data_IF_363976459687
#
_entry.id   IF_363976459687
#
_cell.length_a   1.000
_cell.length_b   1.000
_cell.length_c   1.000
_cell.angle_alpha   90.00
_cell.angle_beta   90.00
_cell.angle_gamma   90.00
#
_symmetry.space_group_name_H-M   'P 1'
#
loop_
_entity.id
_entity.type
_entity.pdbx_description
1 polymer ?
#
# COMPACT_ATOMS: atom_id res chain seq x y z
N UNK A 1 22.96 -1.07 -17.64
CA UNK A 1 22.91 -0.74 -16.64
C UNK A 1 21.53 -1.05 -15.85
N UNK A 2 20.30 -0.78 -16.88
CA UNK A 2 19.40 -0.93 -16.34
C UNK A 2 18.45 -2.46 -15.40
N UNK A 3 19.21 -3.51 -16.15
CA UNK A 3 18.73 -5.11 -15.75
C UNK A 3 19.50 -4.75 -13.81
N UNK A 4 20.55 -4.37 -14.04
CA UNK A 4 21.14 -4.05 -12.77
C UNK A 4 20.12 -3.50 -11.99
N UNK A 5 19.79 -2.16 -12.23
CA UNK A 5 18.79 -1.61 -11.36
C UNK A 5 17.95 -2.20 -11.18
N UNK A 6 17.00 -2.71 -11.92
CA UNK A 6 16.12 -3.80 -11.77
C UNK A 6 16.02 -4.63 -10.94
N UNK A 7 17.02 -5.54 -10.95
CA UNK A 7 17.68 -6.52 -9.90
C UNK A 7 17.84 -5.78 -8.46
N UNK A 8 18.50 -5.14 -8.46
CA UNK A 8 18.95 -4.31 -7.28
C UNK A 8 17.67 -3.75 -6.73
N UNK A 9 16.11 -3.08 -6.86
CA UNK A 9 15.60 -2.77 -7.06
C UNK A 9 14.44 -4.31 -6.60
N UNK A 10 14.13 -4.98 -7.06
CA UNK A 10 13.43 -6.45 -7.01
C UNK A 10 14.30 -7.18 -5.55
N UNK A 11 15.23 -7.02 -5.30
CA UNK A 11 16.19 -7.60 -4.07
C UNK A 11 15.74 -6.68 -3.12
N UNK A 12 15.77 -5.35 -3.29
CA UNK A 12 15.47 -4.33 -2.02
C UNK A 12 13.71 -4.47 -1.47
N UNK A 13 13.06 -4.48 -2.64
CA UNK A 13 11.55 -5.03 -2.38
C UNK A 13 10.96 -5.91 -1.82
N UNK A 14 12.10 -7.57 -1.90
CA UNK A 14 11.63 -8.73 -1.35
C UNK A 14 11.99 -8.39 0.05
N UNK A 15 13.45 -7.96 0.44
CA UNK A 15 13.80 -7.83 1.52
C UNK A 15 12.80 -6.98 2.30
N UNK A 16 12.44 -6.13 1.92
CA UNK A 16 11.79 -5.24 3.13
C UNK A 16 10.12 -5.76 2.56
N UNK A 17 9.60 -6.42 2.17
CA UNK A 17 8.64 -7.14 2.09
C UNK A 17 8.52 -8.44 3.23
N UNK A 18 9.92 -9.47 3.17
CA UNK A 18 9.99 -10.05 4.17
C UNK A 18 9.84 -9.79 5.79
N UNK A 19 10.52 -8.46 5.68
CA UNK A 19 10.43 -7.82 6.97
C UNK A 19 9.14 -7.16 7.23
N UNK A 20 8.62 -6.43 6.78
CA UNK A 20 7.12 -6.04 6.97
C UNK A 20 5.91 -7.08 7.24
N UNK A 21 6.49 -8.17 6.50
CA UNK A 21 5.05 -9.89 7.00
C UNK A 21 5.79 -10.28 8.01
N UNK A 22 7.14 -9.96 8.51
CA UNK A 22 7.67 -10.45 9.78
C UNK A 22 6.96 -10.01 11.25
N UNK A 23 7.33 -8.24 11.07
CA UNK A 23 7.54 -8.00 12.22
C UNK A 23 6.76 -6.31 11.86
N UNK A 24 6.33 -6.13 10.81
CA UNK A 24 5.24 -5.18 10.68
C UNK A 24 6.48 -3.91 10.48
N UNK A 25 8.31 -3.69 10.85
CA UNK A 25 9.31 -3.02 11.01
C UNK A 25 10.18 -3.15 9.82
N UNK A 26 10.79 -2.22 8.99
CA UNK A 26 11.58 -2.62 7.97
C UNK A 26 12.56 -1.36 8.56
N UNK A 27 14.11 -2.14 8.70
CA UNK A 27 14.93 -1.22 9.24
C UNK A 27 15.48 -0.32 8.62
N UNK A 28 15.92 0.60 8.66
CA UNK A 28 16.66 1.89 7.93
C UNK A 28 17.65 1.51 7.42
N UNK A 29 18.33 0.63 7.28
CA UNK A 29 19.46 0.44 6.92
C UNK A 29 19.41 -0.08 5.85
N UNK A 30 18.08 -0.84 5.11
CA UNK A 30 17.49 -1.27 4.00
C UNK A 30 16.91 0.02 3.07
N UNK A 31 16.68 0.92 3.77
CA UNK A 31 16.74 1.80 2.67
C UNK A 31 17.94 2.89 2.26
N UNK A 32 18.98 2.82 3.59
CA UNK A 32 20.54 3.42 3.24
C UNK A 32 21.02 2.45 2.39
N UNK A 33 21.35 1.40 2.55
CA UNK A 33 21.77 0.30 1.91
C UNK A 33 21.78 0.74 0.43
N UNK A 34 20.38 0.32 0.06
CA UNK A 34 19.40 0.57 -1.16
C UNK A 34 19.82 2.02 -1.85
N UNK A 35 19.57 2.67 -1.04
CA UNK A 35 20.22 4.16 -1.65
C UNK A 35 21.64 4.76 -1.77
N UNK A 36 22.80 4.32 -1.21
CA UNK A 36 24.19 4.11 -1.53
C UNK A 36 24.71 3.60 -2.81
N UNK A 37 23.66 2.26 -3.05
CA UNK A 37 23.87 1.62 -4.09
C UNK A 37 23.12 2.49 -5.32
N UNK A 38 22.17 2.68 -5.32
CA UNK A 38 21.40 3.91 -5.98
C UNK A 38 22.57 4.79 -6.13
N UNK A 39 23.25 5.53 -5.65
CA UNK A 39 23.97 6.70 -6.02
C UNK A 39 25.21 6.33 -6.50
N UNK A 40 25.63 5.40 -6.00
CA UNK A 40 27.08 4.42 -7.03
C UNK A 40 26.87 4.26 -8.05
N UNK A 41 25.21 4.22 -8.58
CA UNK A 41 25.12 3.73 -9.74
C UNK A 41 24.84 4.52 -10.65
N UNK A 42 24.09 5.81 -10.08
CA UNK A 42 23.80 6.67 -10.52
C UNK A 42 24.85 7.78 -11.18
N UNK A 43 26.24 7.65 -9.99
CA UNK A 43 27.73 7.84 -10.78
C UNK A 43 28.13 7.47 -11.90
N UNK A 44 28.22 5.79 -11.33
CA UNK A 44 28.78 5.07 -12.58
C UNK A 44 27.78 5.32 -14.15
N UNK A 45 26.46 5.70 -14.42
CA UNK A 45 25.84 5.54 -15.27
C UNK A 45 25.57 6.69 -15.76
N UNK A 46 26.22 7.86 -15.65
CA UNK A 46 25.73 9.03 -15.53
C UNK A 46 25.98 9.92 -16.90
N UNK A 47 26.60 9.08 -17.90
CA UNK A 47 26.51 9.70 -19.15
C UNK A 47 25.17 9.31 -20.23
N UNK A 48 24.56 8.19 -19.82
CA UNK A 48 23.89 7.68 -20.24
C UNK A 48 22.22 7.98 -19.62
N UNK A 49 22.31 9.10 -18.39
CA UNK A 49 21.21 9.43 -17.69
C UNK A 49 20.79 10.84 -17.90
N UNK A 50 19.52 10.72 -18.64
CA UNK A 50 18.97 11.97 -18.71
C UNK A 50 18.43 12.83 -17.58
N UNK A 51 19.75 13.55 -16.91
CA UNK A 51 19.46 14.45 -15.93
C UNK A 51 18.64 15.15 -15.05
N UNK A 52 17.67 16.16 -16.26
CA UNK A 52 17.19 16.98 -15.94
C UNK A 52 15.88 15.65 -15.76
N UNK A 53 15.64 14.85 -16.75
CA UNK A 53 14.02 13.57 -16.46
C UNK A 53 14.53 13.43 -14.51
N UNK A 54 15.84 12.85 -14.46
CA UNK A 54 15.98 12.55 -13.48
C UNK A 54 15.62 12.72 -11.92
N UNK A 55 15.92 14.29 -12.13
CA UNK A 55 15.91 15.25 -10.69
C UNK A 55 14.35 15.48 -11.02
N UNK A 56 13.17 15.61 -12.06
CA UNK A 56 12.22 16.10 -11.89
C UNK A 56 11.65 14.94 -11.53
N UNK A 57 12.00 13.62 -11.89
CA UNK A 57 10.82 12.52 -11.39
C UNK A 57 11.37 12.42 -9.54
N UNK A 58 12.08 12.27 -9.63
CA UNK A 58 12.86 12.19 -7.85
C UNK A 58 12.31 13.39 -6.99
N UNK A 59 12.15 14.35 -7.81
CA UNK A 59 11.57 15.52 -7.15
C UNK A 59 10.08 15.17 -6.89
N UNK A 60 9.14 15.11 -7.73
CA UNK A 60 7.93 15.04 -7.74
C UNK A 60 7.50 13.87 -6.71
N UNK A 61 8.51 12.79 -7.12
CA UNK A 61 8.05 11.37 -6.26
C UNK A 61 8.48 11.59 -4.48
N UNK A 62 9.53 12.65 -4.71
CA UNK A 62 9.62 13.23 -3.15
C UNK A 62 8.67 13.81 -3.12
N UNK A 63 8.51 14.62 -3.21
CA UNK A 63 6.83 15.51 -2.25
C UNK A 63 5.81 14.30 -2.36
N UNK A 64 5.03 13.83 -3.30
CA UNK A 64 3.98 12.91 -3.26
C UNK A 64 4.46 11.84 -2.05
N UNK A 65 5.40 11.43 -1.83
CA UNK A 65 5.70 10.76 -0.77
C UNK A 65 5.58 11.29 0.59
N UNK A 66 6.20 12.40 0.54
CA UNK A 66 6.30 13.54 1.48
C UNK A 66 4.68 13.83 2.36
N UNK A 67 4.03 13.80 1.18
CA UNK A 67 2.36 13.92 1.34
C UNK A 67 1.68 13.04 2.08
N UNK A 68 1.87 11.78 1.15
CA UNK A 68 1.26 10.55 1.81
C UNK A 68 1.69 9.94 2.71
N UNK A 69 2.79 10.38 3.71
CA UNK A 69 3.68 10.48 4.47
C UNK A 69 2.70 10.94 5.58
N UNK A 70 2.52 12.55 5.53
CA UNK A 70 2.11 13.45 6.12
C UNK A 70 0.36 12.97 6.43
N UNK A 71 -0.03 12.93 5.59
CA UNK A 71 -2.18 12.21 5.49
C UNK A 71 -2.11 11.35 6.71
N UNK A 72 -0.84 10.32 7.04
CA UNK A 72 -1.31 9.50 7.28
C UNK A 72 -1.66 8.28 6.60
N UNK A 73 -1.93 8.19 5.36
CA UNK A 73 -2.82 7.15 4.43
C UNK A 73 -1.67 5.93 4.66
N UNK A 74 -0.21 6.15 4.39
CA UNK A 74 0.96 5.31 4.28
C UNK A 74 1.44 5.02 5.56
N UNK A 75 2.03 4.08 5.73
CA UNK A 75 3.52 4.17 7.03
C UNK A 75 4.70 4.95 6.26
N UNK A 76 5.37 5.05 7.40
CA UNK A 76 6.74 6.05 6.82
C UNK A 76 7.84 5.08 5.58
N UNK A 77 7.66 3.53 6.05
CA UNK A 77 8.01 2.94 4.95
C UNK A 77 7.89 2.82 3.72
N UNK A 78 6.29 3.12 3.33
CA UNK A 78 5.81 3.00 2.02
C UNK A 78 6.40 4.48 1.17
N UNK A 79 5.86 5.38 1.90
CA UNK A 79 6.91 6.48 1.59
C UNK A 79 8.45 6.49 0.77
N UNK A 80 9.17 5.70 1.95
CA UNK A 80 10.58 5.68 1.71
C UNK A 80 10.62 4.52 0.69
N UNK A 81 10.49 3.45 0.31
CA UNK A 81 10.01 2.71 -1.25
C UNK A 81 9.65 3.39 -2.40
N UNK A 82 9.33 4.13 -2.33
CA UNK A 82 8.65 5.36 -3.64
C UNK A 82 9.84 5.78 -4.01
N UNK A 83 10.36 6.64 -3.14
CA UNK A 83 12.04 7.16 -3.02
C UNK A 83 12.85 6.56 -3.19
N UNK A 84 13.24 5.18 -2.88
CA UNK A 84 14.20 4.20 -3.54
C UNK A 84 13.86 3.56 -4.68
N UNK A 85 12.84 3.60 -5.09
CA UNK A 85 12.23 3.12 -7.10
C UNK A 85 12.79 4.35 -7.66
N UNK A 86 12.40 5.13 -7.06
CA UNK A 86 12.60 6.52 -8.03
C UNK A 86 14.51 6.55 -7.83
N UNK A 87 14.90 6.76 -7.17
CA UNK A 87 16.53 6.67 -7.11
C UNK A 87 16.87 5.40 -7.97
N UNK A 88 16.09 4.39 -8.26
CA UNK A 88 16.80 3.20 -8.75
C UNK A 88 16.54 3.48 -10.11
N UNK A 89 14.92 3.33 -10.08
CA UNK A 89 14.52 3.55 -12.04
C UNK A 89 13.44 4.66 -11.88
N UNK A 90 13.66 5.86 -12.07
CA UNK A 90 12.99 7.01 -11.82
C UNK A 90 11.92 6.58 -13.30
N UNK A 91 12.65 6.93 -14.41
CA UNK A 91 12.15 6.66 -15.51
C UNK A 91 12.22 5.36 -16.53
N UNK A 92 11.13 4.79 -17.12
CA UNK A 92 11.26 3.21 -18.23
C UNK A 92 10.68 3.39 -19.45
N UNK A 93 10.71 2.84 -20.47
CA UNK A 93 9.66 2.34 -21.48
C UNK A 93 8.75 1.63 -21.26
N UNK A 94 7.37 1.67 -19.89
CA UNK A 94 6.50 1.09 -19.83
C UNK A 94 5.27 0.59 -20.69
N UNK A 95 5.10 -0.72 -20.75
CA UNK A 95 4.36 -0.98 -21.78
C UNK A 95 2.85 -0.43 -21.77
N UNK A 96 1.58 0.13 -22.33
CA UNK A 96 0.52 0.52 -22.49
C UNK A 96 0.60 1.99 -21.03
N UNK A 97 1.99 2.77 -20.93
CA UNK A 97 1.75 3.45 -19.80
C UNK A 97 1.51 4.91 -20.68
N UNK A 98 0.91 5.75 -19.56
CA UNK A 98 0.30 7.06 -19.62
C UNK A 98 1.41 7.71 -19.68
N UNK A 99 2.63 7.34 -18.78
CA UNK A 99 3.60 8.51 -18.45
C UNK A 99 4.68 7.61 -18.20
N UNK A 100 5.92 7.29 -18.47
CA UNK A 100 6.96 6.17 -18.00
C UNK A 100 7.79 6.70 -16.72
N UNK A 101 7.05 7.04 -16.20
CA UNK A 101 6.98 6.68 -14.52
C UNK A 101 7.22 5.73 -13.83
N UNK A 102 8.07 5.46 -13.45
CA UNK A 102 8.20 3.83 -12.81
C UNK A 102 7.29 3.92 -11.68
N UNK A 103 8.11 4.66 -10.31
CA UNK A 103 6.90 5.00 -9.20
C UNK A 103 5.54 5.15 -9.06
N UNK A 104 5.30 6.03 -10.33
CA UNK A 104 3.51 6.02 -9.94
C UNK A 104 3.42 5.30 -10.75
N UNK A 105 3.45 4.27 -11.54
CA UNK A 105 3.21 3.21 -12.48
C UNK A 105 2.63 1.73 -11.13
N UNK A 106 3.75 1.93 -10.40
CA UNK A 106 4.28 0.66 -9.30
C UNK A 106 2.72 1.22 -8.33
N UNK A 107 3.07 2.66 -7.77
CA UNK A 107 1.94 2.68 -7.16
C UNK A 107 0.81 2.31 -7.65
N UNK A 108 0.26 3.21 -8.91
CA UNK A 108 -0.85 2.39 -9.35
C UNK A 108 -1.61 1.22 -9.43
N UNK A 109 -0.15 0.15 -9.46
CA UNK A 109 -0.82 -1.22 -10.02
C UNK A 109 -0.87 -1.96 -8.69
N UNK A 110 0.04 -1.20 -7.20
CA UNK A 110 -0.17 -1.42 -6.13
C UNK A 110 -1.68 -1.45 -5.80
N UNK A 111 -1.52 -0.54 -5.63
CA UNK A 111 -3.32 0.25 -5.25
C UNK A 111 -4.27 -0.28 -6.00
N UNK A 112 -4.54 -0.59 -7.01
CA UNK A 112 -5.47 -1.83 -7.98
C UNK A 112 -5.31 -3.34 -7.17
N UNK A 113 -4.32 -3.60 -6.77
CA UNK A 113 -4.11 -5.31 -6.07
C UNK A 113 -4.87 -4.81 -4.31
N UNK A 114 -4.88 -3.39 -3.91
CA UNK A 114 -5.79 -3.99 -2.41
C UNK A 114 -7.11 -3.65 -2.79
N UNK A 115 -7.65 -3.56 -3.93
CA UNK A 115 -9.02 -3.86 -3.97
C UNK A 115 -9.57 -5.31 -3.93
N UNK A 116 -8.23 -6.60 -3.87
CA UNK A 116 -8.62 -7.57 -3.54
C UNK A 116 -9.22 -7.77 -2.11
N UNK A 117 -8.56 -6.82 -1.45
CA UNK A 117 -8.90 -7.04 0.19
C UNK A 117 -10.26 -6.09 0.65
N UNK A 118 -10.52 -5.39 -0.23
CA UNK A 118 -11.99 -5.32 -0.73
C UNK A 118 -12.92 -6.24 -0.57
N UNK A 119 -12.75 -7.41 -1.88
CA UNK A 119 -13.34 -8.37 -2.41
C UNK A 119 -13.56 -9.22 -1.63
N UNK A 120 -12.71 -9.46 -0.63
CA UNK A 120 -12.49 -10.78 0.90
C UNK A 120 -12.90 -9.77 1.52
N UNK A 121 -13.18 -8.91 1.74
CA UNK A 121 -13.96 -8.25 3.33
C UNK A 121 -15.14 -8.99 2.91
N UNK A 122 -16.44 -8.05 1.43
CA UNK A 122 -17.21 -8.53 1.37
C UNK A 122 -17.69 -10.19 0.93
N UNK A 123 -16.63 -10.65 1.16
CA UNK A 123 -17.12 -12.37 0.66
C UNK A 123 -17.06 -12.66 1.78
N UNK A 124 -16.38 -12.67 3.40
CA UNK A 124 -16.44 -12.95 4.36
C UNK A 124 -17.57 -12.54 4.94
N UNK A 125 -17.63 -11.49 4.96
CA UNK A 125 -19.27 -10.73 5.47
C UNK A 125 -20.15 -10.91 5.44
N UNK A 126 -20.57 -11.30 3.99
CA UNK A 126 -21.60 -11.93 3.08
C UNK A 126 -21.53 -13.54 3.63
N UNK A 127 -20.57 -14.00 3.96
CA UNK A 127 -20.90 -15.54 4.61
C UNK A 127 -21.63 -15.64 5.83
N UNK A 128 -20.71 -14.60 6.51
CA UNK A 128 -21.23 -14.26 7.73
C UNK A 128 -23.07 -13.80 8.12
N UNK A 129 -23.28 -13.34 7.14
CA UNK A 129 -24.56 -12.85 7.40
C UNK A 129 -25.65 -14.06 6.48
N UNK A 130 -25.12 -14.72 5.80
CA UNK A 130 -26.30 -16.24 4.93
C UNK A 130 -26.03 -17.02 6.02
N UNK A 131 -24.60 -17.28 7.37
CA UNK A 131 -25.20 -18.06 8.68
C UNK A 131 -25.45 -17.31 9.58
N UNK A 132 -27.02 -16.23 9.40
CA UNK A 132 -27.26 -16.02 10.25
C UNK A 132 -27.17 -15.41 11.59
N UNK A 133 -25.81 -14.88 11.06
CA UNK A 133 -25.04 -13.69 12.48
C UNK A 133 -25.39 -12.21 11.75
N UNK A 134 -26.18 -11.56 12.57
CA UNK A 134 -26.29 -10.12 12.80
C UNK A 134 -24.81 -9.41 12.74
N UNK A 135 -23.92 -9.03 11.76
CA UNK A 135 -22.63 -8.39 12.13
C UNK A 135 -23.03 -7.09 12.87
N UNK A 136 -23.80 -6.58 12.60
CA UNK A 136 -24.37 -4.71 13.05
C UNK A 136 -25.06 -4.89 14.12
N UNK A 137 -25.03 -6.02 14.72
CA UNK A 137 -25.22 -5.86 16.51
C UNK A 137 -25.16 -4.84 17.34
N UNK A 138 -26.05 -4.11 17.62
CA UNK A 138 -25.21 -2.82 19.01
C UNK A 138 -25.07 -1.94 18.41
N UNK A 139 -24.79 -1.44 16.80
CA UNK A 139 -24.65 -0.43 16.29
C UNK A 139 -25.22 0.58 15.43
N UNK A 140 -25.26 1.93 16.12
CA UNK A 140 -26.15 2.94 15.45
C UNK A 140 -25.13 3.55 14.64
N UNK A 141 -25.37 3.72 13.13
CA UNK A 141 -24.91 3.67 12.24
C UNK A 141 -25.69 4.08 10.87
N UNK A 142 -25.44 5.05 10.26
CA UNK A 142 -26.03 5.42 9.00
C UNK A 142 -25.75 3.93 8.30
N UNK A 143 -26.58 3.77 6.77
CA UNK A 143 -26.44 3.01 5.94
C UNK A 143 -25.20 2.98 4.95
N UNK A 144 -24.75 4.41 4.68
CA UNK A 144 -23.39 4.60 4.09
C UNK A 144 -22.03 4.05 5.11
N UNK A 145 -22.33 4.54 6.97
CA UNK A 145 -21.24 3.83 7.14
C UNK A 145 -21.25 2.31 7.31
N UNK A 146 -22.15 1.90 7.34
CA UNK A 146 -22.42 0.41 7.35
C UNK A 146 -21.82 -0.40 6.39
N UNK A 147 -22.12 0.37 5.34
CA UNK A 147 -21.89 -0.27 3.92
C UNK A 147 -20.14 -0.22 3.53
N UNK A 148 -19.61 1.03 4.16
CA UNK A 148 -18.29 1.20 4.08
C UNK A 148 -17.13 0.29 5.41
N UNK A 149 -18.41 0.52 6.41
CA UNK A 149 -17.50 -0.94 6.98
C UNK A 149 -17.34 -2.50 6.61
N UNK A 150 -18.41 -2.43 5.53
CA UNK A 150 -18.78 -3.89 5.23
C UNK A 150 -17.40 -4.11 3.89
N UNK A 151 -17.27 -3.51 3.65
CA UNK A 151 -16.09 -3.45 2.93
C UNK A 151 -14.81 -3.16 3.38
N UNK A 152 -14.35 -2.37 4.17
CA UNK A 152 -12.83 -2.33 4.25
C UNK A 152 -12.93 -3.02 5.85
N UNK A 153 -13.50 -3.53 6.76
CA UNK A 153 -13.20 -4.23 7.48
C UNK A 153 -14.58 -5.75 7.68
N UNK A 154 -14.02 -6.23 9.13
CA UNK A 154 -14.81 -7.44 9.79
C UNK A 154 -15.18 -7.32 11.11
N UNK A 155 -16.26 -8.19 11.52
CA UNK A 155 -16.41 -8.39 12.89
C UNK A 155 -15.65 -10.03 13.33
N UNK A 156 -15.08 -9.48 14.44
CA UNK A 156 -14.25 -10.95 14.89
C UNK A 156 -14.47 -11.28 16.50
N UNK A 157 -14.46 -12.39 16.91
CA UNK A 157 -14.73 -12.64 18.33
C UNK A 157 -13.79 -12.35 19.23
N UNK A 158 -12.44 -12.84 18.22
CA UNK A 158 -11.02 -12.80 18.87
C UNK A 158 -10.18 -12.25 18.34
N UNK A 159 -9.40 -11.31 18.15
CA UNK A 159 -8.23 -10.67 17.24
C UNK A 159 -7.44 -11.54 17.26
N UNK A 160 -6.30 -11.92 16.36
CA UNK A 160 -5.37 -12.51 15.67
C UNK A 160 -5.00 -11.74 14.56
N UNK A 161 -4.09 -11.40 14.71
CA UNK A 161 -3.15 -10.93 13.85
C UNK A 161 -2.83 -9.19 13.87
N UNK A 162 -2.68 -8.55 13.06
CA UNK A 162 -2.34 -6.98 12.97
C UNK A 162 -3.83 -6.33 12.17
N UNK A 163 -4.15 -6.09 13.52
CA UNK A 163 -5.50 -5.53 13.05
C UNK A 163 -5.71 -4.08 13.75
N UNK A 164 -6.30 -3.46 12.83
CA UNK A 164 -7.06 -1.78 13.81
C UNK A 164 -8.30 -2.22 14.19
N UNK A 165 -8.82 -1.01 15.22
CA UNK A 165 -10.12 -1.29 15.73
C UNK A 165 -10.78 -0.46 14.48
N UNK A 166 -11.71 -0.52 14.25
CA UNK A 166 -12.84 0.71 13.84
C UNK A 166 -14.27 0.85 14.59
N UNK A 167 -13.90 0.84 16.12
CA UNK A 167 -15.29 0.67 16.58
C UNK A 167 -15.06 1.81 17.60
N UNK A 168 -15.68 2.70 18.23
CA UNK A 168 -15.67 3.43 19.46
C UNK A 168 -17.14 3.29 20.29
N UNK A 169 -16.98 3.11 21.41
CA UNK A 169 -18.30 3.17 22.33
C UNK A 169 -18.44 4.78 22.34
N UNK A 170 -19.95 4.57 22.24
CA UNK A 170 -20.59 6.35 22.54
C UNK A 170 -20.77 6.40 24.09
N UNK A 171 -21.18 7.31 24.70
CA UNK A 171 -21.67 7.84 26.04
C UNK A 171 -22.77 7.38 26.33
N UNK A 172 -23.80 6.48 25.21
CA UNK A 172 -25.59 6.12 25.29
C UNK A 172 -25.18 4.41 25.69
N UNK A 173 -23.33 3.93 25.55
CA UNK A 173 -23.80 2.21 25.52
C UNK A 173 -23.97 1.89 24.13
N UNK A 174 -24.18 2.45 23.25
CA UNK A 174 -24.06 2.25 21.51
C UNK A 174 -22.80 2.43 20.86
N UNK A 175 -22.50 0.86 19.80
CA UNK A 175 -21.58 1.74 18.96
C UNK A 175 -21.25 1.85 17.95
N UNK A 176 -20.26 2.75 17.16
CA UNK A 176 -20.09 3.47 16.32
C UNK A 176 -18.81 2.97 15.44
N UNK A 177 -19.26 3.22 14.30
CA UNK A 177 -18.00 2.93 13.28
C UNK A 177 -16.79 4.74 13.38
N UNK A 178 -15.73 3.80 13.73
CA UNK A 178 -14.50 4.75 13.39
C UNK A 178 -13.88 4.43 12.08
N UNK A 179 -13.82 5.77 11.14
CA UNK A 179 -13.23 5.29 9.98
C UNK A 179 -11.99 6.10 9.54
N UNK A 180 -11.32 6.92 10.35
CA UNK A 180 -10.23 7.97 10.73
C UNK A 180 -9.04 6.91 11.49
N UNK A 181 -8.66 5.85 11.06
CA UNK A 181 -7.71 5.12 11.08
C UNK A 181 -6.26 5.32 10.03
N UNK A 182 -5.60 5.71 11.00
CA UNK A 182 -3.89 6.48 10.69
C UNK A 182 -3.08 5.17 10.86
N UNK A 183 -1.97 5.11 10.34
CA UNK A 183 -0.80 3.86 9.78
C UNK A 183 -0.03 4.40 11.33
N UNK A 184 -0.65 4.85 12.29
CA UNK A 184 0.15 4.85 13.35
C UNK A 184 -0.68 4.95 14.99
N UNK A 185 -1.84 4.32 14.47
CA UNK A 185 -2.49 3.92 15.62
C UNK A 185 -2.52 2.88 15.90
N UNK A 186 -2.42 2.38 16.92
CA UNK A 186 -2.04 1.24 17.73
C UNK A 186 -3.08 -0.35 17.28
N UNK A 187 -2.50 -1.39 17.27
CA UNK A 187 -2.91 -2.70 16.92
C UNK A 187 -4.06 -3.08 17.78
N UNK A 188 -5.17 -3.35 17.55
CA UNK A 188 -6.01 -4.24 18.12
C UNK A 188 -5.85 -5.45 19.32
N UNK A 189 -6.21 -4.82 20.66
CA UNK A 189 -5.31 -6.16 21.53
C UNK A 189 -6.80 -6.46 22.39
N UNK A 190 -6.75 -7.41 23.02
CA UNK A 190 -7.47 -8.43 24.13
C UNK A 190 -8.83 -7.84 24.10
N UNK A 191 -9.75 -7.29 22.81
CA UNK A 191 -11.03 -6.80 23.08
C UNK A 191 -11.61 -7.89 22.25
N UNK A 192 -12.79 -8.67 22.84
CA UNK A 192 -13.79 -9.57 22.32
C UNK A 192 -15.12 -9.27 21.37
N UNK A 193 -15.57 -9.82 20.49
CA UNK A 193 -16.53 -9.26 19.13
C UNK A 193 -16.62 -7.67 19.07
N UNK A 194 -15.59 -7.20 17.97
CA UNK A 194 -15.26 -6.16 17.97
C UNK A 194 -15.75 -6.14 16.13
N UNK A 195 -15.55 -4.60 15.50
CA UNK A 195 -15.32 -4.72 13.85
C UNK A 195 -13.90 -3.96 14.34
N UNK A 196 -12.96 -4.78 12.95
CA UNK A 196 -11.55 -4.95 12.83
C UNK A 196 -11.39 -4.38 11.14
N UNK A 197 -10.33 -3.63 10.97
CA UNK A 197 -9.86 -4.10 9.75
C UNK A 197 -8.06 -4.56 9.89
N UNK A 198 -8.07 -4.90 8.54
CA UNK A 198 -6.50 -5.63 8.08
C UNK A 198 -5.85 -4.64 8.04
N UNK A 199 -4.85 -4.56 8.77
CA UNK A 199 -3.30 -3.85 9.19
C UNK A 199 -3.09 -4.46 7.53
N UNK A 200 -2.86 -3.35 6.99
CA UNK A 200 -2.22 -4.46 4.87
C UNK A 200 -0.61 -4.37 5.13
N UNK A 201 -0.16 -5.47 4.85
CA UNK A 201 1.44 -5.51 4.51
C UNK A 201 1.77 -4.49 2.78
N UNK A 202 1.63 -3.10 2.68
CA UNK A 202 1.38 -2.73 2.04
C UNK A 202 2.72 -2.71 0.71
N UNK A 203 3.75 -2.83 1.39
CA UNK A 203 5.05 -2.73 1.01
C UNK A 203 5.02 -4.68 -0.08
N UNK A 204 4.16 -5.53 -0.01
CA UNK A 204 4.08 -6.69 -1.08
C UNK A 204 3.61 -6.25 -1.73
N UNK A 205 2.20 -5.02 -2.03
CA UNK A 205 1.52 -4.79 -2.86
C UNK A 205 2.46 -4.24 -3.40
N UNK A 206 3.29 -2.77 -3.03
CA UNK A 206 4.23 -2.61 -3.72
C UNK A 206 5.25 -3.45 -4.91
N UNK A 207 5.61 -4.20 -4.48
CA UNK A 207 6.68 -5.32 -4.56
C UNK A 207 5.82 -6.22 -5.67
N UNK A 208 4.67 -6.60 -5.73
CA UNK A 208 4.01 -7.23 -7.02
C UNK A 208 3.37 -6.47 -7.54
N UNK A 209 3.31 -4.83 -7.74
CA UNK A 209 2.95 -3.79 -8.31
C UNK A 209 4.15 -3.33 -9.56
N UNK A 210 5.46 -3.54 -8.97
CA UNK A 210 7.04 -3.27 -9.73
C UNK A 210 6.80 -4.83 -10.30
N UNK A 211 6.41 -5.72 -10.21
CA UNK A 211 6.50 -7.35 -10.92
C UNK A 211 5.41 -6.93 -11.65
N UNK A 212 4.44 -6.81 -11.59
CA UNK A 212 3.59 -6.16 -12.94
C UNK A 212 3.69 -5.45 -13.93
N UNK A 213 4.20 -4.35 -13.38
CA UNK A 213 4.91 -3.29 -14.30
C UNK A 213 5.79 -4.08 -15.12
N UNK A 214 6.91 -4.54 -14.66
CA UNK A 214 7.47 -4.73 -15.75
C UNK A 214 7.04 -6.58 -16.59
N UNK A 215 6.42 -6.83 -16.13
CA UNK A 215 5.59 -8.02 -17.22
C UNK A 215 4.77 -7.80 -18.39
N UNK A 216 3.52 -6.76 -17.57
CA UNK A 216 2.56 -6.76 -17.76
C UNK A 216 2.48 -5.17 -18.45
N UNK A 217 3.46 -3.96 -17.78
CA UNK A 217 3.12 -2.66 -17.88
C UNK A 217 1.94 -2.19 -16.76
N UNK A 218 1.24 -1.07 -17.61
CA UNK A 218 0.69 -0.22 -16.86
C UNK A 218 -0.65 -0.39 -16.86
N UNK A 219 -1.42 -1.25 -15.72
CA UNK A 219 -2.92 -1.63 -15.94
C UNK A 219 -3.86 -0.83 -16.01
N UNK A 220 -3.61 0.90 -15.12
CA UNK A 220 -4.83 1.69 -15.95
C UNK A 220 -4.49 1.92 -17.03
N UNK A 221 -2.95 2.25 -17.09
CA UNK A 221 -2.97 2.97 -18.67
C UNK A 221 -3.88 1.87 -19.78
N UNK A 222 -3.90 0.40 -19.91
CA UNK A 222 -4.31 -0.67 -20.35
C UNK A 222 -6.12 0.24 -20.32
N UNK A 223 -6.75 -0.04 -19.09
CA UNK A 223 -8.06 0.19 -19.00
C UNK A 223 -8.61 1.48 -19.68
N UNK A 224 -7.01 2.64 -20.01
CA UNK A 224 -7.86 4.21 -20.06
C UNK A 224 -7.69 3.71 -21.86
N UNK A 225 -6.98 2.75 -22.08
CA UNK A 225 -6.14 2.79 -23.76
C UNK A 225 -7.38 2.37 -24.19
N UNK A 226 -7.77 1.09 -23.87
CA UNK A 226 -8.99 0.00 -24.29
C UNK A 226 -10.62 0.91 -24.19
N UNK A 227 -10.53 2.04 -24.05
CA UNK A 227 -11.48 3.33 -23.41
C UNK A 227 -11.61 4.11 -24.53
N UNK A 228 -10.63 4.65 -24.77
CA UNK A 228 -10.54 5.68 -26.09
C UNK A 228 -10.28 5.02 -27.52
#
# INVERSE_FOLDING_TARGET
MLEIRIVICLITLIIASIMDLRKREISDKVWLGSGIISIIIFIIDYNNINILNYLVTLGIISILSYIIYKTGLFGGADAKVLIIISLLIPTYNINNSIHNIVPLVVLTNSLLLTLFNITHNVIRNSISILKGNDIFYGFNASFLKKLLAFMIGFRVRKINGYLFLMEEQCTNGKKQFRFNINAYDEFAQDTKDVWVTPALPFIIYITMGFVIMLVYGDILGMFINYLI
#
